data_IF_878541025138
#
_entry.id   IF_878541025138
#
_cell.length_a   1.000
_cell.length_b   1.000
_cell.length_c   1.000
_cell.angle_alpha   90.00
_cell.angle_beta   90.00
_cell.angle_gamma   90.00
#
_symmetry.space_group_name_H-M   'P 1'
#
loop_
_entity.id
_entity.type
_entity.pdbx_description
1 polymer ?
#
# COMPACT_ATOMS: atom_id res chain seq x y z
N UNK A 1 4.95 -42.72 -8.09
CA UNK A 1 4.53 -41.34 -7.69
C UNK A 1 4.45 -40.23 -8.35
N UNK A 2 3.85 -39.82 -8.72
CA UNK A 2 3.87 -38.53 -9.61
C UNK A 2 3.50 -36.68 -8.76
N UNK A 3 4.53 -36.67 -9.05
CA UNK A 3 4.42 -35.04 -8.61
C UNK A 3 3.64 -34.28 -8.83
N UNK A 4 2.14 -33.89 -7.85
CA UNK A 4 1.94 -32.50 -8.35
C UNK A 4 2.44 -31.51 -9.16
N UNK A 5 1.83 -31.10 -10.22
CA UNK A 5 2.41 -30.22 -10.94
C UNK A 5 1.40 -28.73 -10.40
N UNK A 6 2.35 -27.84 -10.49
CA UNK A 6 1.38 -26.93 -9.91
C UNK A 6 1.26 -24.98 -10.76
N UNK A 7 1.76 -25.77 -12.22
CA UNK A 7 1.68 -24.97 -13.31
C UNK A 7 -0.11 -24.56 -14.02
N UNK A 8 -0.85 -24.28 -13.08
CA UNK A 8 -1.88 -24.02 -13.43
C UNK A 8 -3.22 -22.86 -13.08
N UNK A 9 -2.44 -21.91 -13.11
CA UNK A 9 -3.48 -20.54 -12.28
C UNK A 9 -4.36 -19.77 -13.80
N UNK A 10 -4.93 -20.33 -13.31
CA UNK A 10 -6.25 -19.05 -14.54
C UNK A 10 -6.96 -18.02 -13.65
N UNK A 11 -6.18 -16.80 -14.57
CA UNK A 11 -6.57 -15.54 -14.07
C UNK A 11 -7.99 -14.90 -14.39
N UNK A 12 -8.88 -14.99 -13.42
CA UNK A 12 -10.56 -14.78 -13.43
C UNK A 12 -10.64 -13.45 -13.09
N UNK A 13 -11.77 -12.77 -13.29
CA UNK A 13 -12.12 -11.32 -13.34
C UNK A 13 -12.54 -11.19 -12.00
N UNK A 14 -12.34 -9.83 -11.40
CA UNK A 14 -12.90 -9.37 -10.12
C UNK A 14 -14.03 -9.69 -9.58
N UNK A 15 -14.77 -9.38 -10.68
CA UNK A 15 -16.41 -9.47 -10.17
C UNK A 15 -16.67 -11.15 -9.81
N UNK A 16 -16.36 -11.55 -10.44
CA UNK A 16 -16.36 -13.91 -9.86
C UNK A 16 -15.53 -13.92 -8.65
N UNK A 17 -15.27 -12.91 -7.64
CA UNK A 17 -14.91 -13.08 -6.16
C UNK A 17 -15.24 -12.54 -5.14
N UNK A 18 -15.78 -12.86 -4.34
CA UNK A 18 -16.74 -12.31 -3.35
C UNK A 18 -15.86 -13.26 -2.00
N UNK A 19 -15.12 -12.33 -1.51
CA UNK A 19 -13.81 -13.09 -0.33
C UNK A 19 -14.38 -12.68 1.22
N UNK A 20 -15.30 -13.91 1.48
CA UNK A 20 -15.00 -13.96 3.25
C UNK A 20 -13.53 -14.68 3.46
N UNK A 21 -13.30 -14.41 4.96
CA UNK A 21 -11.93 -14.96 5.86
C UNK A 21 -12.17 -16.61 5.76
N UNK A 22 -11.06 -17.02 5.75
CA UNK A 22 -10.34 -18.11 5.82
C UNK A 22 -10.34 -18.86 7.15
N UNK A 23 -11.00 -20.23 7.33
CA UNK A 23 -10.25 -20.98 8.48
C UNK A 23 -10.76 -22.85 7.74
N UNK A 24 -9.95 -23.28 7.68
CA UNK A 24 -9.56 -25.21 7.60
C UNK A 24 -7.99 -24.66 7.81
N UNK A 25 -7.74 -25.30 8.95
CA UNK A 25 -6.65 -26.03 9.33
C UNK A 25 -6.51 -27.50 8.95
N UNK A 26 -5.07 -27.39 8.79
CA UNK A 26 -5.27 -29.33 7.94
C UNK A 26 -5.73 -30.22 8.77
N UNK A 27 -6.15 -29.86 10.27
CA UNK A 27 -6.26 -30.99 11.25
C UNK A 27 -7.86 -30.54 10.87
N UNK A 28 -8.60 -29.57 10.53
CA UNK A 28 -10.15 -29.92 10.03
C UNK A 28 -10.20 -30.53 8.65
N UNK A 29 -9.23 -30.23 8.07
CA UNK A 29 -9.31 -31.04 6.89
C UNK A 29 -9.54 -32.44 7.02
N UNK A 30 -8.21 -32.97 7.60
CA UNK A 30 -7.90 -34.59 8.56
C UNK A 30 -9.11 -34.65 9.24
N UNK A 31 -9.98 -34.21 10.01
CA UNK A 31 -11.15 -34.40 10.54
C UNK A 31 -12.25 -34.57 9.42
N UNK A 32 -12.58 -34.03 8.34
CA UNK A 32 -13.33 -34.21 7.36
C UNK A 32 -13.07 -35.57 6.65
N UNK A 33 -12.41 -35.84 6.01
CA UNK A 33 -11.39 -37.29 5.74
C UNK A 33 -11.85 -38.04 6.59
N UNK A 34 -11.72 -38.30 8.17
CA UNK A 34 -11.97 -39.11 8.82
C UNK A 34 -13.43 -39.06 9.47
N UNK A 35 -14.32 -38.75 9.22
CA UNK A 35 -15.77 -38.59 8.79
C UNK A 35 -15.65 -39.29 7.60
N UNK A 36 -15.95 -38.85 6.30
CA UNK A 36 -16.21 -39.58 5.17
C UNK A 36 -15.73 -41.18 5.38
N UNK A 37 -14.77 -41.25 5.68
CA UNK A 37 -13.68 -42.64 6.07
C UNK A 37 -14.80 -43.78 7.02
N UNK A 38 -15.15 -42.94 8.48
CA UNK A 38 -16.23 -43.45 9.29
C UNK A 38 -17.47 -43.76 8.52
N UNK A 39 -18.04 -43.04 8.09
CA UNK A 39 -19.18 -42.74 7.34
C UNK A 39 -19.65 -43.99 6.35
N UNK A 40 -18.47 -44.31 5.56
CA UNK A 40 -18.48 -45.03 4.72
C UNK A 40 -18.30 -46.53 5.31
N UNK A 41 -17.89 -46.59 6.88
CA UNK A 41 -17.75 -47.76 7.25
C UNK A 41 -18.95 -48.03 7.92
N UNK A 42 -19.90 -47.42 8.31
CA UNK A 42 -21.10 -47.33 9.18
C UNK A 42 -22.21 -47.61 8.09
N UNK A 43 -22.06 -46.90 7.07
CA UNK A 43 -23.58 -46.60 6.02
C UNK A 43 -22.90 -46.92 4.79
N UNK A 44 -23.71 -47.66 3.95
CA UNK A 44 -23.46 -48.22 2.63
C UNK A 44 -24.44 -47.02 1.63
N UNK A 45 -24.64 -46.30 2.50
CA UNK A 45 -24.87 -44.81 1.03
C UNK A 45 -24.26 -44.31 0.81
N UNK A 46 -24.09 -44.01 -1.43
CA UNK A 46 -22.95 -43.79 -1.35
C UNK A 46 -22.69 -42.20 -1.44
N UNK A 47 -21.70 -42.23 -0.68
CA UNK A 47 -20.83 -40.47 -0.03
C UNK A 47 -20.52 -39.72 -1.68
N UNK A 48 -20.78 -39.66 -1.88
CA UNK A 48 -20.54 -38.14 -3.08
C UNK A 48 -19.88 -36.79 -3.12
N UNK A 49 -18.81 -36.48 -3.28
CA UNK A 49 -18.67 -34.81 -3.81
C UNK A 49 -19.72 -34.35 -4.94
N UNK A 50 -20.82 -33.61 -4.47
CA UNK A 50 -21.94 -33.40 -4.80
C UNK A 50 -21.15 -32.16 -5.57
N UNK A 51 -20.85 -30.89 -5.22
CA UNK A 51 -20.09 -30.00 -5.84
C UNK A 51 -19.08 -28.85 -4.83
N UNK A 52 -17.93 -29.03 -5.76
CA UNK A 52 -16.52 -28.14 -5.37
C UNK A 52 -16.88 -26.82 -6.05
N UNK A 53 -17.39 -25.50 -5.18
CA UNK A 53 -17.45 -24.49 -5.73
C UNK A 53 -15.88 -23.89 -4.98
N UNK A 54 -14.89 -24.05 -5.97
CA UNK A 54 -13.94 -22.20 -5.69
C UNK A 54 -14.35 -21.53 -5.42
N UNK A 55 -13.97 -21.13 -4.54
CA UNK A 55 -14.31 -19.09 -3.85
C UNK A 55 -13.17 -18.83 -3.73
N UNK A 56 -11.99 -18.33 -4.32
CA UNK A 56 -10.88 -17.62 -4.63
C UNK A 56 -9.99 -18.80 -4.08
N UNK A 57 -9.36 -18.73 -2.43
CA UNK A 57 -8.48 -19.54 -1.89
C UNK A 57 -8.81 -20.32 -0.96
N UNK A 58 -10.26 -20.09 -0.78
CA UNK A 58 -11.16 -21.57 -0.01
C UNK A 58 -12.05 -22.05 -1.27
N UNK A 59 -12.31 -23.25 -0.91
CA UNK A 59 -13.50 -24.20 -1.78
C UNK A 59 -14.44 -24.51 -0.63
N UNK A 60 -15.71 -24.36 -1.13
CA UNK A 60 -16.92 -24.70 -0.46
C UNK A 60 -17.48 -26.12 -1.24
N UNK A 61 -16.86 -27.31 -0.18
CA UNK A 61 -17.52 -28.89 -0.60
C UNK A 61 -18.96 -28.54 -0.51
N UNK A 62 -19.94 -29.28 -1.02
CA UNK A 62 -20.77 -29.76 -0.59
C UNK A 62 -21.12 -31.36 -0.98
N UNK A 63 -21.63 -31.90 -0.13
CA UNK A 63 -21.50 -33.67 -0.70
C UNK A 63 -22.71 -34.00 -0.03
N UNK A 64 -22.67 -34.71 -0.99
CA UNK A 64 -24.42 -35.63 -1.17
C UNK A 64 -24.42 -37.05 -0.48
N UNK A 65 -25.49 -37.39 0.75
CA UNK A 65 -25.41 -38.64 1.14
C UNK A 65 -26.83 -39.43 0.83
N UNK A 66 -26.33 -40.19 -0.53
CA UNK A 66 -27.49 -41.29 -0.50
C UNK A 66 -28.49 -41.92 0.48
N UNK A 67 -28.23 -41.54 1.92
CA UNK A 67 -28.90 -42.32 2.57
C UNK A 67 -30.41 -41.59 3.53
N UNK A 68 -31.25 -42.33 3.17
CA UNK A 68 -32.49 -41.65 3.71
C UNK A 68 -32.20 -41.13 5.37
N UNK A 69 -31.40 -42.40 5.87
CA UNK A 69 -31.58 -42.07 7.32
C UNK A 69 -30.21 -41.24 8.13
N UNK A 70 -29.55 -40.73 7.24
CA UNK A 70 -27.96 -40.34 7.65
C UNK A 70 -28.82 -38.37 6.96
N UNK A 71 -28.68 -37.87 8.02
CA UNK A 71 -29.16 -36.04 7.83
C UNK A 71 -27.84 -35.81 7.96
N UNK A 72 -27.44 -34.41 7.05
CA UNK A 72 -26.03 -33.40 6.84
C UNK A 72 -25.91 -33.07 8.61
N UNK A 73 -27.08 -33.46 9.03
CA UNK A 73 -26.56 -32.68 10.94
C UNK A 73 -25.74 -34.06 11.65
N UNK A 74 -26.31 -35.02 11.08
CA UNK A 74 -25.81 -36.11 11.98
C UNK A 74 -24.68 -36.55 11.71
N UNK A 75 -23.79 -36.47 10.27
CA UNK A 75 -22.22 -36.33 9.52
C UNK A 75 -21.63 -35.18 10.58
N UNK A 76 -21.84 -33.74 10.39
CA UNK A 76 -20.84 -33.07 11.54
C UNK A 76 -21.15 -33.42 12.73
N UNK A 77 -22.23 -33.70 13.35
CA UNK A 77 -22.66 -34.30 14.52
C UNK A 77 -20.79 -35.68 15.28
N UNK A 78 -21.28 -36.57 14.33
CA UNK A 78 -20.30 -37.80 14.25
C UNK A 78 -18.71 -37.42 14.21
N UNK A 79 -18.58 -36.40 13.10
CA UNK A 79 -17.63 -35.14 13.20
C UNK A 79 -16.78 -35.05 14.82
N UNK A 80 -17.51 -34.39 15.60
CA UNK A 80 -17.70 -33.61 16.29
C UNK A 80 -17.14 -31.99 15.97
N UNK A 81 -17.47 -31.89 14.67
CA UNK A 81 -17.50 -30.57 14.07
C UNK A 81 -18.84 -30.08 15.07
N UNK A 82 -19.35 -29.52 15.78
CA UNK A 82 -20.40 -29.29 16.35
C UNK A 82 -21.10 -28.37 15.53
N UNK A 83 -22.09 -27.79 15.14
CA UNK A 83 -22.54 -26.22 14.81
C UNK A 83 -22.54 -25.21 15.53
N UNK A 84 -21.30 -24.95 15.36
CA UNK A 84 -21.10 -23.86 15.82
C UNK A 84 -21.59 -22.84 15.14
N UNK A 85 -23.20 -22.25 16.40
CA UNK A 85 -24.07 -21.35 16.36
C UNK A 85 -23.12 -19.95 16.20
N UNK A 86 -24.45 -19.07 15.41
CA UNK A 86 -23.50 -17.51 15.64
C UNK A 86 -23.14 -17.11 16.62
N UNK A 87 -23.61 -17.16 17.93
CA UNK A 87 -23.21 -16.63 18.95
C UNK A 87 -21.70 -17.16 19.48
N UNK A 88 -21.45 -18.91 19.01
CA UNK A 88 -20.18 -19.32 19.37
C UNK A 88 -18.93 -18.44 18.21
N UNK A 89 -19.29 -18.57 17.05
CA UNK A 89 -18.63 -18.02 16.02
C UNK A 89 -18.66 -16.79 16.76
N UNK A 90 -19.17 -16.02 16.75
CA UNK A 90 -19.15 -14.39 17.62
C UNK A 90 -17.70 -14.34 18.45
N UNK A 91 -18.50 -15.37 19.61
CA UNK A 91 -17.12 -15.70 21.09
C UNK A 91 -16.19 -15.99 20.15
N UNK A 92 -15.66 -16.78 19.50
CA UNK A 92 -14.54 -17.30 18.93
C UNK A 92 -13.60 -16.12 17.98
N UNK A 93 -14.37 -15.38 17.01
CA UNK A 93 -14.23 -14.06 16.76
C UNK A 93 -13.55 -13.20 17.67
N UNK A 94 -14.13 -12.96 18.92
CA UNK A 94 -14.12 -11.81 19.54
C UNK A 94 -12.48 -12.28 20.31
N UNK A 95 -12.30 -13.60 20.92
CA UNK A 95 -11.37 -14.07 21.27
C UNK A 95 -9.87 -14.47 20.03
N UNK A 96 -10.51 -14.12 19.15
CA UNK A 96 -9.13 -14.36 18.34
C UNK A 96 -8.78 -13.37 18.12
N UNK A 97 -9.59 -12.37 17.80
CA UNK A 97 -9.43 -10.76 17.40
C UNK A 97 -8.74 -9.90 19.10
N UNK A 98 -8.84 -10.47 19.91
CA UNK A 98 -7.64 -10.01 21.08
C UNK A 98 -6.66 -10.90 20.85
N UNK A 99 -6.72 -12.09 20.33
CA UNK A 99 -4.91 -12.58 20.44
C UNK A 99 -4.23 -11.62 18.89
N UNK A 100 -5.23 -11.03 17.91
CA UNK A 100 -4.63 -10.41 16.63
C UNK A 100 -3.83 -9.44 16.94
N UNK A 101 -4.99 -8.53 18.34
CA UNK A 101 -4.23 -7.16 18.74
C UNK A 101 -3.17 -7.06 20.09
N UNK A 102 -2.98 -8.38 20.16
CA UNK A 102 -2.28 -8.97 20.99
C UNK A 102 -0.45 -8.34 20.17
N UNK A 103 -0.94 -9.41 18.91
CA UNK A 103 -0.27 -9.57 17.64
C UNK A 103 0.67 -8.48 16.71
N UNK A 104 -0.23 -7.64 16.75
CA UNK A 104 -0.37 -6.20 16.36
C UNK A 104 0.69 -5.30 17.21
N UNK A 105 -0.04 -4.93 18.64
CA UNK A 105 0.62 -4.11 19.91
C UNK A 105 2.61 -4.60 19.97
N UNK A 106 2.75 -6.27 20.13
CA UNK A 106 4.12 -6.56 19.80
C UNK A 106 4.73 -5.88 18.60
N UNK A 107 4.16 -5.97 17.47
CA UNK A 107 4.92 -6.07 16.44
C UNK A 107 5.35 -4.13 16.27
N UNK A 108 3.90 -3.43 16.49
CA UNK A 108 4.43 -1.96 15.96
C UNK A 108 5.27 -1.58 17.45
N UNK A 109 5.51 -2.00 18.91
CA UNK A 109 6.13 -1.74 19.63
C UNK A 109 7.83 -1.84 19.47
N UNK A 110 7.90 -3.50 19.02
CA UNK A 110 9.17 -3.54 18.58
C UNK A 110 9.46 -2.81 17.10
N UNK A 111 8.91 -2.58 16.07
CA UNK A 111 9.58 -2.08 15.06
C UNK A 111 9.30 -0.26 15.57
N UNK A 112 8.70 0.41 16.85
CA UNK A 112 9.19 1.48 17.26
C UNK A 112 10.40 1.42 17.67
N UNK A 113 10.60 0.87 18.50
CA UNK A 113 12.32 0.82 19.35
C UNK A 113 13.00 0.39 17.70
N UNK A 114 13.00 -0.27 16.90
CA UNK A 114 13.83 -0.58 15.68
C UNK A 114 14.14 0.47 15.16
N UNK A 115 13.11 1.48 14.70
CA UNK A 115 13.16 2.52 13.98
C UNK A 115 14.37 3.63 14.44
N UNK A 116 13.52 3.90 15.95
CA UNK A 116 14.37 4.61 17.34
C UNK A 116 16.10 4.76 16.96
N UNK A 117 16.25 3.10 17.30
CA UNK A 117 17.61 2.23 16.89
C UNK A 117 18.37 2.32 15.81
N UNK A 118 17.74 2.98 14.67
CA UNK A 118 18.19 3.36 13.38
C UNK A 118 19.11 5.07 13.31
N UNK A 119 18.64 5.59 14.04
CA UNK A 119 19.47 7.26 14.15
C UNK A 119 20.19 7.49 15.27
N UNK A 120 21.16 7.28 14.27
CA UNK A 120 22.76 7.84 15.58
C UNK A 120 22.85 9.20 16.75
N UNK A 121 21.40 10.11 16.73
CA UNK A 121 21.57 11.02 17.46
C UNK A 121 20.49 10.62 18.50
N UNK A 122 19.21 9.76 18.27
CA UNK A 122 18.54 9.94 18.67
C UNK A 122 17.35 10.89 19.35
N UNK A 123 17.24 11.81 18.51
CA UNK A 123 16.66 12.98 18.68
C UNK A 123 15.26 12.86 18.25
N UNK A 124 15.28 12.05 17.22
CA UNK A 124 13.62 11.53 16.82
C UNK A 124 13.78 10.54 15.23
N UNK A 125 12.66 10.38 14.77
CA UNK A 125 12.28 9.31 13.95
C UNK A 125 11.81 10.51 12.83
N UNK A 126 11.74 9.36 11.45
CA UNK A 126 11.08 10.27 10.49
C UNK A 126 9.86 9.37 10.36
N UNK A 127 8.89 9.69 9.36
CA UNK A 127 7.68 9.00 9.30
C UNK A 127 6.73 9.52 8.08
N UNK A 128 6.54 8.42 7.48
CA UNK A 128 5.54 8.40 6.03
C UNK A 128 4.58 8.09 6.33
N UNK A 129 3.27 8.91 6.09
CA UNK A 129 1.66 9.06 6.38
C UNK A 129 1.29 8.74 4.81
N UNK A 130 0.33 8.01 5.20
CA UNK A 130 -1.22 7.93 4.05
C UNK A 130 -2.74 7.62 4.51
N UNK A 131 -3.52 8.03 4.22
CA UNK A 131 -5.07 7.48 4.50
C UNK A 131 -5.75 6.67 3.52
N UNK A 132 -6.04 5.90 3.50
CA UNK A 132 -6.87 5.07 2.69
C UNK A 132 -7.93 4.61 3.46
N UNK A 133 -9.05 5.20 2.56
CA UNK A 133 -10.43 5.46 2.78
C UNK A 133 -11.06 3.84 2.21
N UNK A 134 -11.64 2.70 3.11
CA UNK A 134 -12.02 1.59 3.10
C UNK A 134 -13.20 1.91 1.76
N UNK A 135 -13.92 2.31 1.38
CA UNK A 135 -14.97 2.86 0.17
C UNK A 135 -14.74 4.11 -0.03
N UNK A 136 -15.61 4.28 -1.20
CA UNK A 136 -15.47 5.70 -2.26
C UNK A 136 -15.70 6.70 -1.44
N UNK A 137 -15.26 7.69 -2.24
CA UNK A 137 -15.53 9.45 -1.04
C UNK A 137 -16.07 9.81 0.08
N UNK A 138 -16.97 9.32 0.00
CA UNK A 138 -17.78 8.89 1.67
C UNK A 138 -17.35 7.51 2.66
N UNK A 139 -15.95 7.12 2.52
CA UNK A 139 -16.21 5.82 3.22
C UNK A 139 -16.85 5.72 5.01
N UNK A 140 -17.33 4.60 5.51
CA UNK A 140 -17.87 4.86 6.72
C UNK A 140 -16.24 4.15 7.81
N UNK A 141 -15.22 3.66 6.85
CA UNK A 141 -14.21 3.54 7.54
C UNK A 141 -12.77 3.78 6.97
N UNK A 142 -11.85 4.41 7.42
CA UNK A 142 -10.33 4.82 6.96
C UNK A 142 -9.39 3.98 7.43
N UNK A 143 -8.42 3.89 6.99
CA UNK A 143 -7.39 3.57 7.90
C UNK A 143 -5.97 4.69 8.00
N UNK A 144 -5.69 5.17 8.49
CA UNK A 144 -4.21 5.82 8.42
C UNK A 144 -3.24 5.31 9.00
N UNK A 145 -1.95 5.28 8.14
CA UNK A 145 -0.97 4.58 8.75
C UNK A 145 0.09 5.40 8.56
N UNK A 146 1.44 5.20 9.69
CA UNK A 146 2.38 5.81 10.14
C UNK A 146 3.79 4.64 9.66
N UNK A 147 4.16 4.49 8.24
CA UNK A 147 5.68 3.49 8.25
C UNK A 147 7.04 4.43 8.42
N UNK A 148 8.09 3.96 8.97
CA UNK A 148 8.94 4.30 9.45
C UNK A 148 9.89 4.30 8.25
N UNK A 149 10.93 5.75 8.13
CA UNK A 149 11.81 5.73 7.17
C UNK A 149 12.92 4.89 7.05
N UNK A 150 13.34 4.63 8.06
CA UNK A 150 14.42 3.65 8.06
C UNK A 150 14.49 2.31 7.50
N UNK A 151 13.42 1.82 8.76
CA UNK A 151 12.85 0.17 8.54
C UNK A 151 11.93 -0.01 7.42
N UNK A 152 11.09 0.76 6.93
CA UNK A 152 9.99 0.61 6.06
C UNK A 152 8.91 -0.27 7.01
N UNK A 153 8.69 -0.44 8.10
CA UNK A 153 7.53 -1.06 8.59
C UNK A 153 6.95 -0.18 9.24
N UNK A 154 5.70 -0.36 9.49
CA UNK A 154 4.60 0.45 10.00
C UNK A 154 4.80 0.59 11.61
N UNK A 155 4.90 1.65 11.88
CA UNK A 155 5.00 2.13 13.27
C UNK A 155 3.57 2.44 13.93
N UNK A 156 2.40 2.66 13.36
CA UNK A 156 0.89 2.23 13.48
C UNK A 156 -0.26 2.71 12.75
N UNK A 157 -0.77 2.02 12.73
CA UNK A 157 -2.48 1.98 12.05
C UNK A 157 -3.32 2.59 13.13
N UNK A 158 -4.05 3.25 12.56
CA UNK A 158 -5.38 3.55 13.07
C UNK A 158 -6.84 4.07 12.15
N UNK A 159 -7.12 3.04 12.78
CA UNK A 159 -8.76 2.66 12.30
C UNK A 159 -9.24 3.77 12.77
N UNK A 160 -10.03 5.07 11.93
CA UNK A 160 -11.64 6.15 11.98
C UNK A 160 -12.25 5.58 11.52
N UNK A 161 -13.48 6.25 12.01
CA UNK A 161 -14.86 5.51 11.64
C UNK A 161 -15.45 6.85 11.56
N UNK A 162 -16.78 6.69 11.58
CA UNK A 162 -17.82 7.90 11.18
C UNK A 162 -18.53 8.24 12.93
N UNK A 163 -17.98 7.25 13.67
CA UNK A 163 -18.65 7.58 15.03
C UNK A 163 -17.45 8.00 15.38
N UNK A 164 -16.35 8.18 15.04
CA UNK A 164 -15.03 9.62 15.38
C UNK A 164 -15.40 10.27 14.65
N UNK A 165 -15.29 10.66 13.08
CA UNK A 165 -15.61 11.74 13.06
C UNK A 165 -16.88 11.82 11.49
N UNK A 166 -17.98 12.23 11.79
CA UNK A 166 -19.03 12.13 10.53
C UNK A 166 -18.42 11.88 9.30
N UNK A 167 -17.74 12.99 9.29
CA UNK A 167 -16.91 13.85 7.77
C UNK A 167 -15.33 12.74 7.27
N UNK A 168 -15.52 11.88 6.82
CA UNK A 168 -14.52 10.82 5.97
C UNK A 168 -13.22 12.03 5.38
N UNK A 169 -13.40 12.57 4.93
CA UNK A 169 -12.59 13.96 4.41
C UNK A 169 -11.42 14.19 5.29
N UNK A 170 -12.00 14.35 6.93
CA UNK A 170 -11.18 14.76 8.28
C UNK A 170 -10.67 13.20 8.76
N UNK A 171 -11.00 12.07 8.14
CA UNK A 171 -10.62 11.26 8.97
C UNK A 171 -8.65 11.18 8.76
N UNK A 172 -8.00 11.46 7.92
CA UNK A 172 -6.82 11.46 7.51
C UNK A 172 -6.04 12.25 8.36
N UNK A 173 -6.29 13.32 9.06
CA UNK A 173 -6.26 14.26 9.90
C UNK A 173 -6.64 14.12 11.21
N UNK A 174 -7.94 13.17 12.09
CA UNK A 174 -7.90 12.52 13.03
C UNK A 174 -7.13 11.60 13.19
N UNK A 175 -6.88 10.57 12.01
CA UNK A 175 -6.07 9.28 12.25
C UNK A 175 -4.34 9.99 12.45
N UNK A 176 -4.05 11.17 11.48
CA UNK A 176 -2.71 11.58 12.04
C UNK A 176 -2.59 11.81 13.26
N UNK A 177 -3.32 12.70 13.71
CA UNK A 177 -3.38 13.34 15.10
C UNK A 177 -2.91 12.21 16.21
N UNK A 178 -3.86 11.05 15.93
CA UNK A 178 -3.80 9.82 17.25
C UNK A 178 -2.56 9.20 16.95
N UNK A 179 -2.25 9.21 15.64
CA UNK A 179 -0.54 8.62 15.46
C UNK A 179 0.35 9.81 16.56
N UNK A 180 0.36 11.11 16.06
CA UNK A 180 1.44 11.56 17.13
C UNK A 180 1.18 11.53 18.46
N UNK A 181 0.03 11.69 19.15
CA UNK A 181 -0.23 11.17 20.49
C UNK A 181 0.20 9.99 20.67
N UNK A 182 0.39 8.84 20.37
CA UNK A 182 0.72 7.64 20.04
C UNK A 182 2.52 7.77 20.65
N UNK A 183 2.54 8.79 19.47
CA UNK A 183 4.51 8.61 19.41
C UNK A 183 5.04 9.47 20.64
N UNK A 184 3.89 10.74 20.84
CA UNK A 184 4.75 11.24 21.67
C UNK A 184 4.26 10.48 23.52
N UNK A 185 3.28 9.94 23.37
CA UNK A 185 3.20 9.08 24.95
C UNK A 185 4.57 7.44 24.63
N UNK A 186 4.56 7.68 23.25
CA UNK A 186 6.33 6.65 23.56
C UNK A 186 7.51 7.14 23.94
N UNK A 187 7.39 8.53 24.30
CA UNK A 187 8.46 9.49 24.19
C UNK A 187 9.35 9.51 22.74
N UNK A 188 8.68 9.48 21.93
CA UNK A 188 9.13 9.56 20.44
C UNK A 188 8.73 10.49 19.64
N UNK A 189 9.80 11.55 19.61
CA UNK A 189 9.58 13.08 18.70
C UNK A 189 9.71 12.35 17.22
N UNK A 190 9.10 12.97 16.50
CA UNK A 190 8.90 13.24 14.84
C UNK A 190 9.59 14.49 14.31
N UNK A 191 11.02 13.77 13.54
CA UNK A 191 12.10 15.31 13.06
C UNK A 191 10.92 15.66 11.40
N UNK A 192 11.04 14.65 10.41
CA UNK A 192 10.37 14.60 9.46
C UNK A 192 9.26 13.74 9.20
N UNK A 193 7.99 14.18 8.74
CA UNK A 193 6.58 13.81 8.30
C UNK A 193 6.32 14.04 6.44
N UNK A 194 6.56 12.91 6.07
CA UNK A 194 6.24 12.77 4.42
C UNK A 194 5.13 12.22 4.40
N UNK A 195 4.04 13.31 3.20
CA UNK A 195 3.22 12.54 3.33
C UNK A 195 2.86 13.24 1.87
N UNK A 196 1.34 12.36 1.01
CA UNK A 196 0.83 12.82 -0.12
C UNK A 196 0.47 14.85 0.41
N UNK A 197 0.31 15.80 -0.59
CA UNK A 197 0.06 16.59 -0.25
C UNK A 197 -1.68 17.05 -0.03
N UNK A 198 -1.64 17.06 0.95
CA UNK A 198 -3.21 17.53 1.69
C UNK A 198 -3.04 18.67 2.82
N UNK A 199 -3.68 19.20 2.25
CA UNK A 199 -3.78 20.77 3.15
C UNK A 199 -4.04 20.57 4.36
N UNK A 200 -5.40 20.28 5.35
CA UNK A 200 -5.08 19.57 6.12
C UNK A 200 -4.18 18.72 7.42
N UNK A 201 -2.83 18.06 6.48
CA UNK A 201 -1.78 17.57 6.52
C UNK A 201 -0.82 18.64 6.70
N UNK A 202 -0.81 18.94 5.99
CA UNK A 202 0.40 20.01 5.34
C UNK A 202 -0.02 21.37 6.74
N UNK A 203 -1.19 21.77 7.08
CA UNK A 203 -1.67 22.82 8.24
C UNK A 203 -1.12 21.63 9.36
N UNK A 204 -1.61 20.65 9.62
CA UNK A 204 -1.44 19.62 11.08
C UNK A 204 0.40 20.25 11.12
N UNK A 205 1.11 19.73 10.86
CA UNK A 205 2.23 19.58 10.76
C UNK A 205 3.07 21.00 11.06
N UNK A 206 2.64 21.64 10.26
CA UNK A 206 3.63 23.22 9.95
C UNK A 206 3.01 23.39 11.11
N UNK A 207 2.05 23.48 12.02
CA UNK A 207 1.45 24.40 13.37
C UNK A 207 2.33 23.48 14.23
N UNK A 208 3.14 22.65 14.21
CA UNK A 208 3.67 21.73 15.45
C UNK A 208 4.90 22.56 15.26
N UNK A 209 5.98 23.40 14.49
CA UNK A 209 7.06 23.92 14.57
C UNK A 209 7.95 23.46 14.73
N UNK A 210 8.79 22.29 15.28
CA UNK A 210 9.52 21.68 15.32
C UNK A 210 9.23 20.62 14.34
N UNK A 211 8.56 20.00 13.35
CA UNK A 211 8.23 18.89 12.50
C UNK A 211 8.76 19.73 11.20
N UNK A 212 9.48 19.22 10.69
CA UNK A 212 9.93 19.40 9.32
C UNK A 212 8.54 18.60 8.46
N UNK A 213 7.77 19.17 7.39
CA UNK A 213 6.95 18.68 6.59
C UNK A 213 7.09 18.58 4.95
N UNK A 214 7.33 17.26 4.27
CA UNK A 214 7.70 16.89 3.60
C UNK A 214 6.72 16.12 2.39
N UNK A 215 6.34 16.71 0.92
CA UNK A 215 5.46 16.29 0.36
C UNK A 215 5.87 14.90 -0.76
N UNK A 216 5.54 14.36 -1.21
CA UNK A 216 5.54 13.53 -1.86
C UNK A 216 5.71 14.15 -3.45
N UNK A 217 7.54 14.16 -4.13
CA UNK A 217 7.40 14.95 -5.28
C UNK A 217 7.06 14.34 -6.73
N UNK A 218 6.68 12.76 -6.36
CA UNK A 218 5.99 12.24 -7.24
C UNK A 218 4.68 12.45 -7.86
N UNK A 219 3.51 12.99 -7.13
CA UNK A 219 2.22 13.12 -6.87
C UNK A 219 2.45 14.94 -7.42
N UNK A 220 3.21 15.93 -7.08
CA UNK A 220 3.26 16.75 -7.25
C UNK A 220 3.68 17.22 -9.01
N UNK A 221 4.92 16.53 -9.26
CA UNK A 221 5.43 16.43 -10.94
C UNK A 221 4.77 15.86 -11.92
N UNK A 222 3.67 14.84 -11.23
CA UNK A 222 2.81 14.31 -12.07
C UNK A 222 1.40 15.39 -12.63
N UNK A 223 1.35 16.07 -11.70
CA UNK A 223 0.52 17.73 -11.90
C UNK A 223 1.23 18.56 -12.74
N UNK A 224 2.23 18.31 -12.07
CA UNK A 224 3.34 19.47 -13.39
C UNK A 224 3.19 18.86 -14.79
N UNK A 225 3.23 17.52 -14.79
CA UNK A 225 3.36 16.72 -16.22
C UNK A 225 2.40 17.30 -17.10
N UNK A 226 0.44 16.91 -16.07
CA UNK A 226 -0.76 17.26 -16.77
C UNK A 226 -0.65 18.94 -17.26
N UNK A 227 -0.58 19.56 -16.39
CA UNK A 227 -0.53 21.27 -16.77
C UNK A 227 0.20 21.34 -18.10
N UNK A 228 1.46 21.10 -17.88
CA UNK A 228 2.33 20.77 -19.13
C UNK A 228 1.35 20.33 -20.47
N UNK A 229 0.83 18.95 -20.38
CA UNK A 229 0.02 18.27 -21.59
C UNK A 229 -1.33 19.65 -21.98
N UNK A 230 -1.70 20.38 -21.31
CA UNK A 230 -2.78 21.38 -21.14
C UNK A 230 -2.67 22.13 -22.01
N UNK A 231 -1.06 22.49 -22.32
CA UNK A 231 -0.94 23.77 -23.07
C UNK A 231 -0.02 22.95 -24.19
N UNK A 232 0.30 21.93 -24.20
CA UNK A 232 0.83 21.63 -25.23
C UNK A 232 -0.14 20.53 -26.29
N UNK A 233 -1.12 20.28 -26.03
CA UNK A 233 -2.03 19.76 -26.69
C UNK A 233 -3.66 20.15 -26.61
N UNK A 234 -4.32 20.82 -27.74
CA UNK A 234 -5.74 21.08 -27.51
C UNK A 234 -6.78 20.98 -28.28
N UNK A 235 -7.38 21.79 -28.63
CA UNK A 235 -8.81 22.02 -30.23
C UNK A 235 -7.98 22.82 -31.15
N UNK A 236 -7.83 22.35 -32.23
CA UNK A 236 -7.49 23.02 -33.47
C UNK A 236 -7.62 24.73 -33.61
N UNK A 237 -8.90 24.87 -32.55
CA UNK A 237 -9.06 26.61 -33.17
C UNK A 237 -8.81 27.20 -31.89
N UNK A 238 -8.20 26.31 -30.90
CA UNK A 238 -7.78 27.20 -29.35
C UNK A 238 -5.80 27.36 -29.66
N UNK A 239 -5.48 26.68 -31.28
CA UNK A 239 -3.78 26.80 -31.37
C UNK A 239 -3.31 27.97 -31.56
N UNK A 240 -1.80 28.02 -30.45
CA UNK A 240 -1.25 29.16 -30.27
C UNK A 240 -1.90 30.78 -29.88
N UNK A 241 -3.30 29.77 -28.68
CA UNK A 241 -3.96 31.22 -28.30
C UNK A 241 -3.79 30.60 -26.37
N UNK A 242 -3.88 28.74 -26.42
CA UNK A 242 -4.09 28.46 -25.28
C UNK A 242 -2.78 27.14 -25.02
N UNK A 243 -2.80 26.87 -26.35
CA UNK A 243 -1.95 25.49 -26.77
C UNK A 243 -0.89 25.66 -27.52
N UNK A 244 0.25 24.80 -27.91
CA UNK A 244 1.01 25.12 -28.71
C UNK A 244 2.16 23.84 -28.71
N UNK A 245 1.28 22.89 -30.58
CA UNK A 245 2.15 21.66 -30.78
C UNK A 245 4.07 21.53 -29.87
N UNK A 246 3.99 22.95 -30.47
CA UNK A 246 5.85 22.84 -30.30
C UNK A 246 5.81 22.80 -28.70
N UNK A 247 5.53 22.63 -27.91
CA UNK A 247 5.60 22.30 -26.29
C UNK A 247 5.12 20.28 -26.11
N UNK A 248 4.79 19.77 -26.93
CA UNK A 248 4.24 18.87 -27.19
C UNK A 248 5.55 17.35 -26.43
N UNK A 249 7.06 17.55 -27.47
CA UNK A 249 8.19 17.16 -26.91
C UNK A 249 8.80 17.30 -25.34
N UNK A 250 8.25 18.46 -25.25
CA UNK A 250 9.24 19.12 -24.11
C UNK A 250 8.34 18.80 -22.67
N UNK A 251 6.84 17.94 -22.64
CA UNK A 251 6.04 17.47 -21.44
C UNK A 251 7.31 16.62 -20.48
N UNK A 252 7.60 15.14 -21.36
CA UNK A 252 8.48 14.30 -20.68
C UNK A 252 9.77 15.08 -20.29
N UNK A 253 10.81 16.33 -20.69
CA UNK A 253 11.75 16.43 -20.68
C UNK A 253 11.69 17.72 -19.25
N UNK A 254 10.17 18.33 -19.37
CA UNK A 254 10.39 19.19 -17.84
C UNK A 254 9.98 18.22 -16.54
N UNK A 255 8.93 17.32 -16.91
CA UNK A 255 8.95 16.39 -15.63
C UNK A 255 10.27 15.34 -15.04
N UNK A 256 11.01 15.22 -15.59
CA UNK A 256 12.75 14.69 -15.93
C UNK A 256 13.17 15.72 -15.13
N UNK A 257 13.54 17.17 -15.57
CA UNK A 257 13.93 18.20 -14.87
C UNK A 257 13.76 18.83 -13.67
N UNK A 258 12.32 18.73 -13.53
CA UNK A 258 11.67 18.60 -11.75
C UNK A 258 12.63 17.44 -11.01
N UNK A 259 12.27 15.63 -11.37
CA UNK A 259 12.30 14.90 -10.76
C UNK A 259 14.16 15.10 -10.08
N UNK A 260 15.04 15.43 -11.16
CA UNK A 260 16.07 15.93 -11.07
C UNK A 260 16.54 17.27 -10.27
N UNK A 261 15.58 18.49 -10.18
CA UNK A 261 15.80 19.46 -9.73
C UNK A 261 15.91 19.52 -8.36
N UNK A 262 14.59 18.47 -7.30
CA UNK A 262 14.10 18.23 -6.37
C UNK A 262 14.95 17.29 -5.59
N UNK A 263 15.93 15.85 -6.35
CA UNK A 263 16.56 15.49 -5.94
C UNK A 263 18.23 16.00 -5.64
N UNK A 264 18.77 16.50 -6.28
CA UNK A 264 19.82 17.08 -6.49
C UNK A 264 20.55 18.40 -5.71
N UNK A 265 19.55 18.99 -4.92
CA UNK A 265 19.49 20.26 -4.23
C UNK A 265 19.30 20.09 -3.01
N UNK A 266 20.51 20.79 -2.12
CA UNK A 266 21.01 20.52 -0.97
C UNK A 266 20.03 21.09 -0.14
N UNK A 267 18.42 20.79 -0.05
CA UNK A 267 17.94 21.17 1.38
C UNK A 267 17.35 22.78 0.76
N UNK A 268 17.69 23.65 -0.06
CA UNK A 268 17.81 25.13 -0.32
C UNK A 268 16.31 25.31 -1.10
N UNK A 269 15.47 25.95 -0.61
CA UNK A 269 14.26 26.25 -1.05
C UNK A 269 14.29 27.32 -2.49
N UNK A 270 15.50 28.41 -2.06
CA UNK A 270 15.53 29.40 -3.06
C UNK A 270 15.85 28.88 -4.27
N UNK A 271 17.48 28.25 -3.94
CA UNK A 271 18.00 27.39 -5.46
C UNK A 271 17.13 26.73 -6.44
N UNK A 272 16.03 25.76 -5.56
CA UNK A 272 15.03 24.97 -5.92
C UNK A 272 14.35 25.28 -6.56
N UNK A 273 13.43 26.95 -6.65
CA UNK A 273 13.22 27.79 -7.28
C UNK A 273 13.79 28.06 -8.65
N UNK A 274 15.31 28.94 -8.41
CA UNK A 274 16.17 29.29 -9.70
C UNK A 274 16.36 28.12 -10.76
N UNK A 275 16.24 27.19 -10.09
CA UNK A 275 17.00 25.39 -10.86
C UNK A 275 15.62 24.80 -12.00
N UNK A 276 14.44 25.41 -11.18
CA UNK A 276 13.34 25.02 -11.60
C UNK A 276 13.17 25.87 -12.90
N UNK A 277 13.22 27.09 -12.74
CA UNK A 277 13.11 28.04 -13.96
C UNK A 277 14.16 27.91 -14.76
N UNK A 278 15.28 27.56 -14.34
CA UNK A 278 16.63 27.40 -15.97
C UNK A 278 16.73 26.78 -16.73
N UNK A 279 15.48 25.78 -16.23
CA UNK A 279 14.60 25.11 -17.77
C UNK A 279 14.01 25.82 -19.18
N UNK A 280 13.57 27.33 -18.44
CA UNK A 280 13.30 28.31 -19.47
C UNK A 280 14.18 28.97 -20.57
N UNK A 281 15.29 29.16 -19.73
CA UNK A 281 16.45 30.06 -20.49
C UNK A 281 17.40 28.58 -20.79
N UNK A 282 17.47 27.39 -20.39
CA UNK A 282 17.93 26.48 -22.03
C UNK A 282 17.09 26.10 -22.71
N UNK A 283 15.72 26.32 -22.81
CA UNK A 283 14.74 25.95 -23.94
C UNK A 283 15.14 27.22 -24.88
N UNK A 284 15.27 28.53 -24.28
CA UNK A 284 16.19 29.88 -24.95
C UNK A 284 17.45 29.59 -25.47
N UNK A 285 18.68 28.59 -25.32
CA UNK A 285 19.48 28.54 -25.37
C UNK A 285 20.42 28.95 -24.78
N UNK A 286 19.86 29.32 -23.78
CA UNK A 286 20.74 30.45 -22.96
C UNK A 286 20.98 28.87 -21.36
N UNK A 287 22.80 28.63 -22.06
CA UNK A 287 22.81 27.19 -20.65
C UNK A 287 23.71 27.88 -19.39
N UNK A 288 24.20 29.23 -19.55
CA UNK A 288 24.91 29.77 -18.15
C UNK A 288 24.42 29.26 -16.99
N UNK A 289 23.47 28.66 -16.58
CA UNK A 289 23.12 28.18 -15.27
C UNK A 289 23.33 26.37 -15.34
N UNK A 290 23.01 25.79 -16.42
CA UNK A 290 22.82 24.54 -16.80
C UNK A 290 24.02 23.70 -16.04
N UNK A 291 23.83 22.53 -15.84
CA UNK A 291 24.48 21.63 -15.09
C UNK A 291 25.83 21.20 -15.79
N UNK A 292 26.99 21.39 -15.55
CA UNK A 292 28.29 20.81 -16.68
C UNK A 292 28.31 19.32 -17.19
N UNK A 293 27.25 18.39 -16.92
CA UNK A 293 27.56 17.50 -17.37
C UNK A 293 26.14 16.91 -18.61
N UNK A 294 25.33 17.76 -18.46
CA UNK A 294 24.46 17.51 -19.55
C UNK A 294 25.07 17.60 -20.79
N UNK A 295 23.88 16.98 -21.66
CA UNK A 295 24.52 16.55 -23.22
C UNK A 295 24.82 17.43 -23.93
N UNK A 296 24.02 18.77 -23.77
CA UNK A 296 24.78 19.70 -24.98
C UNK A 296 25.48 20.81 -24.73
N UNK A 297 26.72 20.04 -23.66
CA UNK A 297 28.40 20.68 -23.36
C UNK A 297 29.11 19.26 -24.14
N UNK A 298 28.29 18.25 -24.30
CA UNK A 298 29.21 16.87 -24.65
C UNK A 298 28.63 16.59 -26.07
N UNK A 299 27.84 17.22 -26.58
CA UNK A 299 27.05 16.67 -28.00
C UNK A 299 26.90 17.98 -28.60
N UNK A 300 28.05 17.77 -30.01
CA UNK A 300 28.37 19.17 -30.66
C UNK A 300 27.48 19.17 -32.07
N UNK A 301 26.54 18.20 -32.07
CA UNK A 301 24.90 18.12 -32.65
C UNK A 301 24.15 18.90 -31.88
N UNK A 302 24.04 19.39 -30.78
CA UNK A 302 23.23 19.92 -29.80
C UNK A 302 21.96 20.86 -30.86
N UNK A 303 21.24 20.78 -30.99
CA UNK A 303 20.01 21.76 -31.82
C UNK A 303 18.89 22.44 -30.88
N UNK A 304 19.03 23.12 -30.14
CA UNK A 304 17.52 22.94 -29.16
C UNK A 304 16.85 23.70 -29.89
N UNK A 305 15.45 22.20 -30.11
CA UNK A 305 14.39 22.76 -31.00
C UNK A 305 13.96 23.90 -30.17
N UNK A 306 13.34 24.68 -31.95
CA UNK A 306 12.94 26.29 -31.66
C UNK A 306 11.79 26.39 -30.43
N UNK A 307 12.45 27.47 -29.78
CA UNK A 307 11.30 28.34 -28.99
C UNK A 307 9.84 27.94 -27.94
N UNK A 308 9.04 28.53 -27.31
CA UNK A 308 9.75 29.37 -25.93
C UNK A 308 8.91 28.82 -24.47
N UNK A 309 9.25 28.28 -23.77
CA UNK A 309 8.62 27.72 -22.76
C UNK A 309 8.49 28.80 -22.07
N UNK A 310 6.94 29.25 -21.90
CA UNK A 310 6.34 30.35 -20.74
C UNK A 310 6.66 29.72 -19.34
N UNK A 311 6.88 31.08 -18.64
CA UNK A 311 7.61 30.26 -17.09
C UNK A 311 6.44 30.26 -16.00
N UNK A 312 5.23 30.54 -16.75
CA UNK A 312 4.12 30.26 -16.13
C UNK A 312 3.24 29.17 -16.15
N UNK A 313 3.69 27.92 -16.36
CA UNK A 313 3.27 26.35 -15.94
C UNK A 313 4.33 26.35 -15.03
N UNK A 314 5.68 26.30 -14.69
CA UNK A 314 6.57 26.23 -13.87
C UNK A 314 6.48 27.13 -12.37
N UNK A 315 5.85 28.66 -12.45
CA UNK A 315 5.75 29.21 -11.50
C UNK A 315 4.08 29.27 -10.62
N UNK A 316 3.48 28.53 -11.86
CA UNK A 316 1.76 27.93 -11.04
C UNK A 316 2.40 26.18 -10.08
N UNK A 317 3.54 25.45 -10.55
CA UNK A 317 3.27 24.05 -9.75
C UNK A 317 3.92 24.29 -8.35
N UNK A 318 3.34 23.28 -7.38
CA UNK A 318 3.33 23.39 -6.02
C UNK A 318 4.53 23.62 -5.33
N UNK A 319 5.71 23.03 -6.33
CA UNK A 319 6.87 22.44 -6.04
C UNK A 319 7.78 24.26 -6.15
N UNK A 320 7.02 24.80 -7.28
CA UNK A 320 7.55 25.78 -7.06
C UNK A 320 7.02 27.00 -6.10
N UNK A 321 6.01 27.15 -5.99
CA UNK A 321 5.11 27.87 -5.01
C UNK A 321 5.87 27.65 -3.28
N UNK A 322 5.37 26.23 -3.14
CA UNK A 322 6.11 26.01 -1.88
C UNK A 322 7.34 24.79 -1.84
N UNK A 323 8.32 25.79 -2.31
CA UNK A 323 9.60 24.56 -2.61
C UNK A 323 9.69 23.93 -0.93
N UNK A 324 9.89 23.93 0.03
CA UNK A 324 9.93 24.02 1.80
C UNK A 324 9.93 22.85 1.69
N UNK A 325 8.11 22.44 1.16
CA UNK A 325 7.75 20.80 1.43
C UNK A 325 8.29 19.87 0.40
N UNK A 326 9.35 20.30 -0.04
CA UNK A 326 10.22 18.97 -1.31
C UNK A 326 11.46 18.65 -0.82
N UNK A 327 11.94 19.91 -0.30
CA UNK A 327 13.31 19.87 -0.66
C UNK A 327 14.40 18.53 -0.07
N UNK A 328 14.00 17.99 0.79
CA UNK A 328 14.20 16.57 1.00
C UNK A 328 14.21 15.42 0.20
N UNK A 329 13.19 15.58 -0.84
CA UNK A 329 12.95 14.78 -1.76
C UNK A 329 12.39 13.70 -1.40
N UNK A 330 11.76 13.17 -0.18
CA UNK A 330 11.40 12.12 0.67
C UNK A 330 10.01 11.27 -0.51
N UNK A 331 9.92 10.48 -0.56
CA UNK A 331 9.04 9.45 -1.18
C UNK A 331 7.88 9.03 -0.43
N UNK A 332 6.83 8.10 -0.91
CA UNK A 332 5.88 7.51 0.07
C UNK A 332 5.65 6.72 -0.82
N UNK A 333 6.42 5.83 -1.29
CA UNK A 333 6.38 4.57 -1.99
C UNK A 333 6.03 3.60 -1.52
N UNK A 334 6.44 3.46 0.10
CA UNK A 334 6.55 2.14 0.70
C UNK A 334 4.70 2.20 1.52
N UNK A 335 4.15 3.52 1.54
CA UNK A 335 2.74 3.65 2.29
C UNK A 335 2.13 3.24 1.16
N UNK A 336 2.46 3.57 -0.35
CA UNK A 336 1.59 3.04 -1.40
C UNK A 336 1.31 1.71 -1.89
N UNK A 337 2.78 1.15 -1.15
CA UNK A 337 2.76 -0.45 -1.35
C UNK A 337 1.93 -1.44 -0.12
N UNK A 338 2.11 -0.61 1.34
CA UNK A 338 1.33 -0.76 1.92
C UNK A 338 0.01 -0.93 2.13
N UNK A 339 -0.69 0.05 1.58
CA UNK A 339 -2.09 -0.10 0.98
C UNK A 339 -2.51 -1.01 -0.48
N UNK A 340 -1.13 -1.51 -0.92
CA UNK A 340 -1.50 -3.07 -1.70
C UNK A 340 -2.09 -3.78 -1.15
N UNK A 341 -1.04 -3.86 -0.04
CA UNK A 341 -1.30 -5.19 1.17
C UNK A 341 -2.58 -5.19 1.88
N UNK A 342 -3.41 -4.17 2.41
CA UNK A 342 -3.98 -3.82 2.49
C UNK A 342 -5.23 -4.15 1.85
N UNK A 343 -4.93 -4.10 0.59
CA UNK A 343 -6.48 -4.52 -0.78
C UNK A 343 -6.79 -5.84 -0.45
N UNK A 344 -4.85 -6.77 0.43
CA UNK A 344 -5.20 -8.47 0.16
C UNK A 344 -6.25 -8.47 1.71
N UNK A 345 -5.72 -8.14 2.56
CA UNK A 345 -6.61 -8.08 3.65
C UNK A 345 -8.26 -7.29 3.86
N UNK A 346 -8.03 -6.08 3.17
CA UNK A 346 -9.53 -5.66 3.08
C UNK A 346 -9.53 -4.63 1.75
N UNK A 347 -11.01 -5.27 0.85
CA UNK A 347 -10.59 -5.27 -0.43
C UNK A 347 -11.93 -4.11 -0.29
N UNK A 348 -11.55 -2.84 -0.84
CA UNK A 348 -12.19 -1.85 -0.87
C UNK A 348 -13.80 -1.98 -1.29
N UNK A 349 -14.31 -3.06 -2.13
CA UNK A 349 -15.52 -3.18 -2.18
C UNK A 349 -16.39 -4.37 -1.29
N UNK A 350 -15.88 -4.82 -0.41
CA UNK A 350 -16.74 -4.89 0.87
C UNK A 350 -16.72 -4.37 1.89
N UNK A 351 -17.96 -4.29 2.19
CA UNK A 351 -17.95 -3.17 3.73
C UNK A 351 -18.06 -4.85 4.80
N UNK A 352 -17.03 -4.19 5.64
CA UNK A 352 -16.60 -4.94 7.16
C UNK A 352 -17.56 -4.18 8.25
N UNK A 353 -17.94 -5.24 9.16
CA UNK A 353 -17.92 -4.54 10.30
C UNK A 353 -16.55 -3.93 11.14
N UNK A 354 -16.90 -2.58 12.16
CA UNK A 354 -15.80 -2.20 12.29
C UNK A 354 -14.56 -3.14 12.96
N UNK A 355 -15.18 -4.47 13.68
CA UNK A 355 -14.61 -5.32 14.40
C UNK A 355 -13.30 -6.27 13.20
N UNK A 356 -14.34 -6.36 12.32
CA UNK A 356 -13.54 -7.21 11.15
C UNK A 356 -12.47 -6.10 10.31
N UNK A 357 -12.72 -4.89 10.67
CA UNK A 357 -11.78 -4.43 9.70
C UNK A 357 -10.92 -3.64 10.50
N UNK A 358 -10.72 -3.90 11.91
CA UNK A 358 -9.51 -3.45 13.00
C UNK A 358 -9.10 -4.87 12.66
N UNK A 359 -9.84 -5.75 13.14
CA UNK A 359 -8.51 -7.09 13.06
C UNK A 359 -7.81 -7.84 11.40
N UNK A 360 -8.54 -7.25 10.76
CA UNK A 360 -7.98 -6.89 8.71
C UNK A 360 -6.97 -5.96 8.69
N UNK A 361 -7.11 -5.08 9.51
CA UNK A 361 -5.89 -3.99 9.23
C UNK A 361 -4.78 -4.28 9.96
N UNK A 362 -4.87 -4.95 11.09
CA UNK A 362 -3.89 -5.50 12.44
C UNK A 362 -3.28 -6.35 11.29
N UNK A 363 -3.93 -7.54 10.92
CA UNK A 363 -3.00 -8.62 9.86
C UNK A 363 -2.68 -8.15 9.11
N UNK A 364 -3.05 -7.37 8.21
CA UNK A 364 -2.19 -6.65 6.73
C UNK A 364 -1.03 -5.63 7.75
N UNK A 365 -0.98 -5.07 8.97
CA UNK A 365 0.45 -4.69 9.41
C UNK A 365 1.20 -5.89 10.30
N UNK A 366 0.79 -6.57 11.07
CA UNK A 366 2.06 -7.43 10.51
C UNK A 366 2.36 -8.66 9.81
N UNK A 367 1.20 -8.70 8.82
CA UNK A 367 1.83 -9.55 7.86
C UNK A 367 2.93 -8.40 7.08
N UNK A 368 2.93 -6.89 6.58
CA UNK A 368 3.48 -6.12 6.25
C UNK A 368 5.06 -6.13 7.47
N UNK A 369 5.19 -5.83 8.40
CA UNK A 369 6.50 -5.81 9.30
C UNK A 369 7.11 -7.13 8.80
N UNK A 370 6.61 -7.93 8.96
CA UNK A 370 7.30 -9.17 9.03
C UNK A 370 7.98 -9.46 7.48
N UNK A 371 7.40 -9.09 6.34
CA UNK A 371 7.84 -9.07 4.85
C UNK A 371 8.43 -8.49 4.14
N UNK A 372 7.93 -7.19 4.47
CA UNK A 372 8.35 -5.66 4.09
C UNK A 372 10.24 -6.00 3.66
N UNK A 373 11.02 -5.52 2.48
CA UNK A 373 11.94 -5.80 2.13
C UNK A 373 12.62 -6.91 2.60
N UNK A 374 11.85 -8.00 1.96
CA UNK A 374 12.15 -9.38 2.08
C UNK A 374 13.60 -9.56 0.78
N UNK A 375 14.21 -10.19 0.94
CA UNK A 375 15.58 -10.47 -0.17
C UNK A 375 14.06 -10.84 -1.37
N UNK A 376 15.27 -11.26 -2.33
CA UNK A 376 15.46 -12.05 -3.40
C UNK A 376 16.24 -12.95 -3.74
N UNK A 377 15.59 -14.07 -4.59
CA UNK A 377 16.67 -14.96 -4.79
C UNK A 377 16.91 -15.02 -6.34
N UNK A 378 16.97 -14.18 -7.27
CA UNK A 378 17.49 -14.21 -8.30
C UNK A 378 16.74 -12.85 -9.06
N UNK A 379 17.40 -12.19 -10.10
CA UNK A 379 17.18 -11.09 -11.04
C UNK A 379 16.84 -11.55 -12.65
N UNK A 380 15.40 -11.94 -12.51
CA UNK A 380 14.91 -12.37 -13.84
C UNK A 380 15.07 -11.50 -15.30
N UNK A 381 16.08 -11.04 -16.18
CA UNK A 381 16.33 -10.25 -16.82
C UNK A 381 15.89 -10.96 -18.17
N UNK A 382 14.49 -10.27 -18.74
CA UNK A 382 13.78 -10.50 -19.95
C UNK A 382 14.46 -9.83 -21.12
N UNK A 383 14.82 -10.96 -22.39
CA UNK A 383 16.11 -10.37 -23.11
C UNK A 383 14.31 -10.03 -24.11
N UNK A 384 14.10 -8.60 -24.09
CA UNK A 384 13.70 -7.63 -24.83
C UNK A 384 14.12 -7.00 -25.64
N UNK A 385 15.11 -7.80 -26.86
CA UNK A 385 15.50 -6.49 -27.76
C UNK A 385 14.69 -5.34 -28.19
N UNK A 386 13.45 -5.44 -28.14
CA UNK A 386 12.92 -3.90 -28.87
C UNK A 386 12.45 -3.67 -27.83
N UNK A 387 12.35 -3.68 -26.57
CA UNK A 387 12.34 -2.36 -25.44
C UNK A 387 13.43 -2.14 -24.44
N UNK A 388 14.22 -1.88 -24.97
CA UNK A 388 15.88 -1.60 -23.40
C UNK A 388 15.16 -0.86 -22.51
N UNK A 389 14.44 0.02 -22.45
CA UNK A 389 14.01 0.22 -20.63
C UNK A 389 13.26 -1.14 -20.15
N UNK A 390 13.19 -1.78 -20.84
CA UNK A 390 12.36 -3.05 -20.01
C UNK A 390 13.63 -3.83 -19.45
N UNK A 391 14.97 -3.96 -19.86
CA UNK A 391 16.03 -4.76 -19.00
C UNK A 391 16.43 -4.74 -17.77
N UNK A 392 15.83 -3.78 -16.69
CA UNK A 392 15.61 -3.60 -15.56
C UNK A 392 15.19 -4.93 -15.05
N UNK A 393 15.75 -6.04 -14.91
CA UNK A 393 15.90 -7.22 -14.37
C UNK A 393 14.84 -7.54 -12.83
N UNK A 394 13.86 -8.35 -13.37
CA UNK A 394 12.34 -8.17 -12.17
C UNK A 394 13.24 -9.51 -11.28
N UNK A 395 12.91 -8.18 -9.67
CA UNK A 395 13.21 -9.03 -8.95
C UNK A 395 12.02 -10.30 -8.75
N UNK A 396 12.94 -11.85 -8.27
CA UNK A 396 12.16 -12.92 -7.63
C UNK A 396 12.08 -12.86 -6.05
N UNK A 397 11.17 -12.48 -5.74
CA UNK A 397 10.96 -12.50 -4.22
C UNK A 397 11.40 -13.81 -3.80
N UNK A 398 11.98 -13.78 -2.20
CA UNK A 398 11.62 -15.12 -1.26
C UNK A 398 10.22 -15.17 -1.10
N UNK A 399 9.33 -16.37 -0.92
CA UNK A 399 7.76 -16.12 -0.48
C UNK A 399 7.75 -15.67 1.13
N UNK A 400 6.24 -15.41 0.98
CA UNK A 400 6.69 -14.51 2.26
C UNK A 400 6.41 -15.67 3.70
N UNK A 401 6.90 -14.95 4.59
CA UNK A 401 6.63 -16.12 5.97
C UNK A 401 5.24 -15.34 6.86
N UNK A 402 5.05 -16.69 7.14
CA UNK A 402 3.29 -16.04 8.34
C UNK A 402 3.63 -17.10 9.51
N UNK A 403 4.96 -16.17 10.04
CA UNK A 403 4.67 -16.47 11.77
C UNK A 403 4.55 -16.05 12.63
N UNK A 404 3.71 -14.78 12.46
CA UNK A 404 2.97 -13.71 12.73
C UNK A 404 1.06 -14.57 13.00
N UNK A 405 1.13 -15.52 12.08
CA UNK A 405 -0.44 -16.08 11.96
C UNK A 405 -0.22 -17.14 13.01
N UNK A 406 1.66 -18.01 12.53
CA UNK A 406 1.33 -19.36 13.85
C UNK A 406 1.07 -18.71 15.51
N UNK A 407 2.03 -17.58 16.12
CA UNK A 407 1.74 -17.01 17.29
C UNK A 407 0.50 -16.56 17.62
N UNK A 408 0.09 -16.32 16.69
CA UNK A 408 -1.88 -15.91 17.08
C UNK A 408 -2.64 -17.14 17.20
N UNK A 409 -2.18 -17.80 16.08
CA UNK A 409 -3.06 -19.25 16.09
C UNK A 409 -2.80 -20.02 17.74
N UNK A 410 -1.28 -20.10 18.05
CA UNK A 410 -0.36 -20.74 19.09
C UNK A 410 -1.27 -20.00 20.28
N UNK A 411 -1.54 -18.79 20.71
CA UNK A 411 -1.90 -18.04 21.84
C UNK A 411 -3.38 -18.18 21.84
N UNK A 412 -4.42 -18.37 20.66
CA UNK A 412 -5.62 -18.82 20.79
C UNK A 412 -5.87 -19.99 20.89
N UNK A 413 -5.09 -21.54 20.75
CA UNK A 413 -4.79 -22.49 21.02
C UNK A 413 -5.02 -22.82 22.55
N UNK A 414 -3.54 -22.28 23.33
CA UNK A 414 -3.22 -22.41 24.27
C UNK A 414 -4.29 -21.58 25.31
N UNK A 415 -5.05 -20.62 24.74
CA UNK A 415 -6.18 -20.22 25.55
C UNK A 415 -7.51 -21.18 25.98
N UNK A 416 -7.36 -22.58 25.15
CA UNK A 416 -8.65 -23.32 25.60
C UNK A 416 -8.25 -24.41 26.52
N UNK A 417 -6.94 -24.53 26.48
CA UNK A 417 -6.63 -25.24 28.36
C UNK A 417 -5.65 -24.60 28.70
#
# INVERSE_FOLDING_TARGET
MTTLDFNTYIQVQKKDVDQKLFLTAETSLQKIIKVVENHSSICNGHFSMKKLTPKGHVAAVRFNVECYQCTTTDLLYAAKIGHINKLKQHYMFQRYKHHIQQQYNESIVSEVLEEIGMYDDLTGINIMTDARHGWRKNAKDSSVVAIGEKIHKVLKCEHITKCDDSVSQRHEKLGTQRIYHYLEEQDVQVNVHSHDRNISINKLVKDKEIITNQNDPWHAITKVKVAMKRVSAGSKYLKEKSWSAQLEDKVESVATHFHWAVRNFEENPKELRDVLLNIVEHYKNNHQKCHPDLRFKRDTNYKPKRIVLKPGVIRKSTIYTHPEDYVLAKDTCYVESFNNTMNIFQDKRIAFSNDNYQARSQLAVCHWNENVDCDFTSIWNPNRRHAPRSNIGKKNYKPPTYNYRQSIWSRQINSFY
#
